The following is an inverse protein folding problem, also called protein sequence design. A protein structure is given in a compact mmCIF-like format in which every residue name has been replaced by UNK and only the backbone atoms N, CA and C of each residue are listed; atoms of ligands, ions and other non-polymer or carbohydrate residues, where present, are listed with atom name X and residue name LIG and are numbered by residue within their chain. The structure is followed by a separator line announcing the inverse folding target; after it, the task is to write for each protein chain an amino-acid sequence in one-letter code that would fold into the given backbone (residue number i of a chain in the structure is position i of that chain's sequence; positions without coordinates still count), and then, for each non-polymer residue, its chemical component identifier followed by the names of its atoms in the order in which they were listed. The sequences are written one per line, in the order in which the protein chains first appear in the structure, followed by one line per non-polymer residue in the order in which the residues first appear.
data_IF_863617469820
#
_entry.id   IF_863617469820
#
_cell.length_a   1.000
_cell.length_b   1.000
_cell.length_c   1.000
_cell.angle_alpha   90.00
_cell.angle_beta   90.00
_cell.angle_gamma   90.00
#
_symmetry.space_group_name_H-M   'P 1'
#
loop_
_entity.id
_entity.type
_entity.pdbx_description
1 polymer ?
#
# COMPACT_ATOMS: atom_id res chain seq x y z
N UNK A 1 -71.52 28.02 -37.18
CA UNK A 1 -70.80 26.48 -37.20
C UNK A 1 -69.12 26.84 -36.99
N UNK A 2 -68.61 26.51 -36.28
CA UNK A 2 -67.08 27.17 -36.28
C UNK A 2 -66.28 26.33 -36.60
N UNK A 3 -65.13 26.08 -37.79
CA UNK A 3 -64.10 25.53 -38.27
C UNK A 3 -63.02 25.68 -37.94
N UNK A 4 -62.76 24.66 -36.37
CA UNK A 4 -61.57 24.82 -35.85
C UNK A 4 -60.66 23.83 -36.81
N UNK A 5 -59.19 24.43 -37.77
CA UNK A 5 -58.15 24.27 -37.95
C UNK A 5 -57.15 23.66 -37.19
N UNK A 6 -56.93 22.54 -36.93
CA UNK A 6 -55.78 21.74 -36.21
C UNK A 6 -54.66 22.31 -37.19
N UNK A 7 -53.44 22.74 -36.25
CA UNK A 7 -52.18 23.09 -36.67
C UNK A 7 -51.53 21.33 -36.15
N UNK A 8 -51.29 21.10 -36.75
CA UNK A 8 -50.57 19.84 -36.74
C UNK A 8 -48.50 20.08 -36.42
N UNK A 9 -48.25 20.52 -35.17
CA UNK A 9 -46.98 20.90 -35.06
C UNK A 9 -45.85 19.36 -35.28
N UNK A 10 -45.56 19.11 -36.49
CA UNK A 10 -44.67 18.40 -36.55
C UNK A 10 -43.21 18.94 -35.52
N UNK A 11 -43.04 18.03 -34.32
CA UNK A 11 -41.76 18.45 -33.80
C UNK A 11 -40.86 17.35 -34.20
N UNK A 12 -39.91 17.72 -34.79
CA UNK A 12 -38.71 17.41 -35.38
C UNK A 12 -37.98 17.08 -33.91
N UNK A 13 -38.55 15.81 -33.63
CA UNK A 13 -37.25 14.31 -33.34
C UNK A 13 -35.84 15.04 -33.75
N UNK A 14 -35.12 15.96 -33.50
CA UNK A 14 -33.41 15.65 -33.45
C UNK A 14 -33.27 14.68 -32.31
N UNK A 15 -32.81 13.47 -33.03
CA UNK A 15 -32.55 12.15 -32.33
C UNK A 15 -31.06 12.92 -31.67
N UNK A 16 -30.73 12.93 -30.64
CA UNK A 16 -29.27 13.22 -30.21
C UNK A 16 -28.89 11.78 -30.57
N UNK A 17 -28.08 11.68 -31.37
CA UNK A 17 -26.94 10.53 -30.92
C UNK A 17 -26.49 10.59 -29.68
N UNK A 18 -26.93 9.64 -29.06
CA UNK A 18 -26.23 9.37 -28.01
C UNK A 18 -24.90 8.93 -28.79
N UNK A 19 -23.87 9.50 -28.41
CA UNK A 19 -22.42 8.96 -28.96
C UNK A 19 -22.30 7.36 -28.04
N UNK A 20 -22.81 6.22 -28.20
CA UNK A 20 -22.40 5.26 -27.37
C UNK A 20 -20.77 5.14 -26.81
N UNK A 21 -21.00 5.61 -25.51
CA UNK A 21 -19.93 5.85 -24.90
C UNK A 21 -19.32 4.43 -24.88
N UNK A 22 -18.38 3.89 -25.72
CA UNK A 22 -18.47 2.12 -25.09
C UNK A 22 -17.40 2.05 -23.94
N UNK A 23 -17.81 2.46 -23.10
CA UNK A 23 -16.96 2.25 -22.08
C UNK A 23 -17.58 0.40 -21.11
N UNK A 24 -16.53 -0.38 -21.75
CA UNK A 24 -16.72 -1.39 -21.16
C UNK A 24 -15.97 -1.58 -19.82
N UNK A 25 -17.44 -2.35 -19.25
CA UNK A 25 -17.66 -2.37 -17.86
C UNK A 25 -17.21 -3.98 -17.30
N UNK A 26 -16.35 -4.48 -16.64
CA UNK A 26 -16.38 -5.91 -16.27
C UNK A 26 -16.35 -6.40 -14.78
N UNK A 27 -17.71 -6.66 -14.89
CA UNK A 27 -17.58 -7.59 -12.78
C UNK A 27 -17.30 -9.29 -12.79
N UNK A 28 -16.39 -8.95 -11.86
CA UNK A 28 -15.47 -10.36 -11.38
C UNK A 28 -16.19 -10.50 -9.56
N UNK A 29 -16.51 -11.61 -9.44
CA UNK A 29 -16.99 -11.83 -7.75
C UNK A 29 -15.84 -12.69 -7.53
N UNK A 30 -15.56 -11.96 -5.94
CA UNK A 30 -14.84 -12.63 -5.28
C UNK A 30 -15.12 -12.81 -3.64
N UNK A 31 -14.53 -13.71 -3.02
CA UNK A 31 -14.41 -14.56 -1.94
C UNK A 31 -15.21 -13.14 -0.48
N UNK A 32 -16.23 -13.02 0.00
CA UNK A 32 -16.57 -11.66 0.56
C UNK A 32 -16.65 -10.20 -0.38
N UNK A 33 -16.73 -10.62 -1.58
CA UNK A 33 -17.18 -9.26 -2.56
C UNK A 33 -17.36 -9.30 -3.75
N UNK A 34 -16.73 -8.10 -4.81
CA UNK A 34 -16.86 -8.72 -6.12
C UNK A 34 -15.64 -7.21 -6.33
N UNK A 35 -14.78 -7.04 -7.40
CA UNK A 35 -14.52 -6.05 -8.34
C UNK A 35 -14.79 -5.66 -9.45
N UNK A 36 -15.63 -3.78 -9.15
CA UNK A 36 -16.17 -3.85 -11.10
C UNK A 36 -14.71 -2.78 -11.70
N UNK A 37 -14.49 -3.21 -12.59
CA UNK A 37 -13.64 -2.71 -13.78
C UNK A 37 -14.29 -1.65 -14.47
N UNK A 38 -13.60 -0.50 -14.74
CA UNK A 38 -13.94 0.24 -15.77
C UNK A 38 -12.56 0.27 -17.08
N UNK A 39 -13.14 0.09 -18.20
CA UNK A 39 -12.42 0.04 -19.36
C UNK A 39 -12.61 1.82 -20.14
N UNK A 40 -11.61 2.33 -20.67
CA UNK A 40 -11.74 3.60 -21.83
C UNK A 40 -11.97 3.01 -22.90
N UNK A 41 -12.15 3.73 -24.34
CA UNK A 41 -12.53 3.35 -25.65
C UNK A 41 -11.42 2.58 -26.31
N UNK A 42 -10.35 2.50 -25.40
CA UNK A 42 -8.72 2.13 -25.86
C UNK A 42 -8.71 0.40 -25.22
N UNK A 43 -9.77 0.14 -24.29
CA UNK A 43 -9.62 -1.13 -23.54
C UNK A 43 -8.37 -1.14 -22.54
N UNK A 44 -8.23 0.38 -22.19
CA UNK A 44 -7.10 0.63 -20.86
C UNK A 44 -7.66 0.95 -19.64
N UNK A 45 -7.43 -0.28 -18.62
CA UNK A 45 -8.37 0.22 -17.45
C UNK A 45 -8.00 2.26 -16.48
N UNK A 46 -9.04 2.20 -16.69
CA UNK A 46 -9.87 4.02 -16.07
C UNK A 46 -9.70 3.71 -14.98
N UNK A 47 -10.55 3.06 -14.15
CA UNK A 47 -10.96 3.04 -12.88
C UNK A 47 -11.79 1.74 -12.26
N UNK A 48 -11.18 1.37 -10.64
CA UNK A 48 -12.03 -0.11 -10.49
C UNK A 48 -12.33 0.42 -8.78
N UNK A 49 -13.97 -0.24 -8.86
CA UNK A 49 -14.29 -0.76 -7.19
C UNK A 49 -14.22 -1.76 -6.96
N UNK A 50 -14.18 -1.80 -5.45
CA UNK A 50 -13.83 -2.93 -4.89
C UNK A 50 -15.10 -3.50 -3.34
N UNK A 51 -16.05 -4.04 -3.66
CA UNK A 51 -17.45 -4.20 -2.79
C UNK A 51 -16.38 -5.08 -1.96
N UNK A 52 -16.66 -5.31 -0.66
CA UNK A 52 -16.27 -5.50 0.27
C UNK A 52 -17.89 -6.04 1.56
N UNK A 53 -18.10 -7.21 1.55
CA UNK A 53 -19.43 -7.77 1.73
C UNK A 53 -19.04 -9.18 2.89
N UNK A 54 -18.98 -8.75 4.22
CA UNK A 54 -18.61 -9.37 5.26
C UNK A 54 -19.48 -9.43 5.99
N UNK A 55 -20.63 -10.24 6.45
CA UNK A 55 -22.04 -10.65 7.39
C UNK A 55 -22.79 -9.77 7.54
N UNK A 56 -22.74 -8.20 7.81
CA UNK A 56 -23.13 -7.48 8.66
C UNK A 56 -22.48 -6.31 7.84
N UNK A 57 -21.64 -6.09 7.21
CA UNK A 57 -20.90 -4.72 6.99
C UNK A 57 -20.98 -4.83 5.38
N UNK A 58 -21.38 -3.92 4.84
CA UNK A 58 -20.92 -3.96 3.10
C UNK A 58 -20.09 -2.40 3.27
N UNK A 59 -18.72 -2.32 2.27
CA UNK A 59 -18.00 -0.84 2.12
C UNK A 59 -17.62 -0.98 0.63
N UNK A 60 -17.30 -0.43 -0.04
CA UNK A 60 -16.65 0.14 -1.37
C UNK A 60 -15.40 0.91 -0.86
N UNK A 61 -14.39 0.48 -1.75
CA UNK A 61 -13.33 1.25 -2.03
C UNK A 61 -13.07 1.24 -3.57
N UNK A 62 -12.89 2.60 -3.73
CA UNK A 62 -12.94 3.79 -4.85
C UNK A 62 -11.51 3.47 -5.23
N UNK A 63 -10.89 3.13 -6.76
CA UNK A 63 -9.11 3.32 -7.23
C UNK A 63 -9.70 3.89 -8.17
N UNK A 64 -8.93 5.21 -8.57
CA UNK A 64 -9.02 5.78 -9.60
C UNK A 64 -7.02 6.31 -10.16
N UNK A 65 -6.95 6.23 -11.09
CA UNK A 65 -5.58 6.93 -11.77
C UNK A 65 -6.02 8.46 -11.97
N UNK A 66 -5.15 9.23 -11.17
CA UNK A 66 -5.47 10.91 -11.75
C UNK A 66 -3.72 11.22 -11.54
N UNK A 67 -3.58 11.16 -13.43
CA UNK A 67 -2.20 11.25 -13.91
C UNK A 67 -1.29 10.27 -13.03
N UNK A 68 -0.44 10.90 -12.56
CA UNK A 68 1.05 9.96 -11.95
C UNK A 68 0.38 9.63 -10.43
N UNK A 69 -0.69 9.59 -9.90
CA UNK A 69 -1.27 9.05 -8.74
C UNK A 69 -2.39 8.50 -8.77
N UNK A 70 -2.48 7.16 -8.02
CA UNK A 70 -3.75 6.21 -7.85
C UNK A 70 -4.50 6.98 -6.47
N UNK A 71 -5.13 7.50 -6.78
CA UNK A 71 -6.28 7.65 -5.50
C UNK A 71 -7.29 6.90 -5.00
N UNK A 72 -7.50 6.12 -3.91
CA UNK A 72 -7.94 5.55 -2.89
C UNK A 72 -8.85 5.79 -2.01
N UNK A 73 -10.68 5.35 -2.18
CA UNK A 73 -11.36 6.07 -1.37
C UNK A 73 -11.50 5.17 -0.82
N UNK A 74 -12.84 5.42 0.46
CA UNK A 74 -13.50 4.32 1.07
C UNK A 74 -15.08 5.17 1.00
N UNK A 75 -15.84 4.35 1.36
CA UNK A 75 -17.19 4.77 0.87
C UNK A 75 -17.58 5.46 2.18
N UNK A 76 -17.65 4.64 3.06
CA UNK A 76 -17.63 4.79 4.82
C UNK A 76 -16.85 5.71 5.42
N UNK A 77 -15.14 5.70 5.25
CA UNK A 77 -14.58 6.37 6.04
C UNK A 77 -13.76 7.01 4.87
N UNK A 78 -14.90 8.10 4.91
CA UNK A 78 -14.60 9.18 3.60
C UNK A 78 -13.36 10.37 4.22
N UNK A 79 -13.26 10.41 5.21
CA UNK A 79 -12.04 11.13 5.34
C UNK A 79 -10.60 11.15 5.34
N UNK A 80 -10.48 9.27 4.88
CA UNK A 80 -9.31 8.85 4.62
C UNK A 80 -9.06 7.98 3.47
N UNK A 81 -7.81 8.64 3.15
CA UNK A 81 -7.23 8.92 1.36
C UNK A 81 -6.40 8.10 1.38
N UNK A 82 -6.19 7.28 0.26
CA UNK A 82 -4.65 6.35 0.51
C UNK A 82 -4.17 7.18 -0.97
N UNK A 83 -3.04 7.93 -1.19
CA UNK A 83 -2.35 7.97 -2.15
C UNK A 83 -1.17 7.24 -2.55
N UNK A 84 -1.44 6.49 -3.55
CA UNK A 84 0.23 5.68 -4.45
C UNK A 84 0.77 6.66 -5.37
N UNK A 85 1.56 6.65 -5.56
CA UNK A 85 2.79 7.40 -6.56
C UNK A 85 3.80 6.71 -6.76
N UNK A 86 4.83 7.35 -8.14
CA UNK A 86 6.23 7.01 -8.13
C UNK A 86 7.15 7.67 -8.05
N UNK A 87 8.40 7.62 -7.29
CA UNK A 87 9.30 8.27 -7.09
C UNK A 87 10.89 7.48 -7.32
N UNK A 88 11.32 8.08 -8.74
CA UNK A 88 12.62 7.39 -9.05
C UNK A 88 12.46 5.51 -9.12
N UNK A 89 11.20 5.30 -9.84
CA UNK A 89 11.00 4.06 -10.19
C UNK A 89 10.87 3.02 -9.14
N UNK A 90 10.52 3.86 -8.02
CA UNK A 90 10.42 3.25 -6.47
C UNK A 90 8.44 3.56 -6.21
N UNK A 91 8.10 3.13 -5.60
CA UNK A 91 6.75 3.01 -5.22
C UNK A 91 6.53 4.05 -3.56
N UNK A 92 5.64 4.66 -3.57
CA UNK A 92 4.94 5.66 -2.45
C UNK A 92 4.31 5.43 -2.02
N UNK A 93 4.13 5.43 -0.73
CA UNK A 93 2.51 4.98 -0.12
C UNK A 93 2.55 6.25 0.63
N UNK A 94 1.08 7.24 0.61
CA UNK A 94 0.63 7.96 1.60
C UNK A 94 -0.62 7.52 2.01
N UNK A 95 -0.64 7.43 3.64
CA UNK A 95 -1.99 7.97 4.21
C UNK A 95 -2.62 9.03 4.65
N UNK A 96 -3.79 9.54 4.75
CA UNK A 96 -4.52 11.05 5.02
C UNK A 96 -5.30 10.87 5.33
N UNK A 97 -5.67 11.52 6.87
CA UNK A 97 -6.93 11.52 7.29
C UNK A 97 -7.27 12.70 7.74
N UNK A 98 -8.73 13.16 7.40
CA UNK A 98 -9.12 14.80 7.26
C UNK A 98 -8.26 15.84 6.35
N UNK A 99 -8.03 15.34 5.99
CA UNK A 99 -6.78 16.40 5.23
C UNK A 99 -5.26 16.43 5.54
N UNK A 100 -4.97 15.55 6.22
CA UNK A 100 -3.69 15.53 7.09
C UNK A 100 -3.12 14.53 6.86
N UNK A 101 -1.44 14.43 6.57
CA UNK A 101 -0.90 13.33 6.17
C UNK A 101 -0.54 12.36 7.30
N UNK A 102 -0.79 11.56 7.98
CA UNK A 102 -0.93 10.72 8.48
C UNK A 102 0.37 9.78 8.83
N UNK A 103 0.07 9.15 7.97
CA UNK A 103 1.86 8.30 7.41
C UNK A 103 2.04 8.25 6.06
N UNK A 104 3.19 7.85 5.86
CA UNK A 104 4.30 7.56 4.54
C UNK A 104 4.95 6.32 4.32
N UNK A 105 4.68 5.59 3.44
CA UNK A 105 5.91 4.51 3.29
C UNK A 105 6.55 4.47 2.39
N UNK A 106 8.09 4.70 1.67
CA UNK A 106 8.41 5.07 0.56
C UNK A 106 10.16 4.37 0.67
N UNK A 107 9.88 3.35 -0.33
CA UNK A 107 10.80 2.57 -1.03
C UNK A 107 12.18 3.02 -1.43
N UNK A 108 13.57 2.53 -1.16
CA UNK A 108 14.58 3.43 -1.61
C UNK A 108 15.20 2.08 -1.84
N UNK A 109 16.89 2.72 -2.68
CA UNK A 109 18.16 1.70 -2.50
C UNK A 109 18.68 1.51 -1.67
N UNK A 110 18.71 0.44 -0.46
CA UNK A 110 19.67 0.80 0.63
C UNK A 110 21.37 1.45 0.47
N UNK A 111 21.44 2.18 0.83
CA UNK A 111 23.62 2.06 0.79
C UNK A 111 23.53 2.97 2.03
N UNK A 112 24.11 2.12 2.94
CA UNK A 112 25.09 2.51 3.99
C UNK A 112 25.62 4.02 4.44
N UNK A 113 26.31 4.26 3.06
CA UNK A 113 26.68 5.50 3.03
C UNK A 113 26.26 6.64 2.82
N UNK A 114 24.73 6.54 2.74
CA UNK A 114 23.66 7.26 2.20
C UNK A 114 22.10 6.99 2.21
N UNK A 115 22.25 6.89 3.77
CA UNK A 115 20.43 6.85 4.40
C UNK A 115 20.08 7.97 3.96
N UNK A 116 18.37 8.01 3.96
CA UNK A 116 17.85 9.41 4.35
C UNK A 116 17.73 9.48 5.71
N UNK A 117 17.96 10.75 6.13
CA UNK A 117 18.00 11.96 7.45
C UNK A 117 16.67 11.27 8.28
N UNK A 118 16.90 11.51 9.74
CA UNK A 118 15.65 11.59 10.53
C UNK A 118 14.86 10.55 10.17
N UNK A 119 15.00 9.40 9.90
CA UNK A 119 14.14 8.41 9.18
C UNK A 119 14.09 7.23 10.24
N UNK A 120 13.48 6.58 9.78
CA UNK A 120 13.12 5.44 10.57
C UNK A 120 13.31 4.14 9.34
N UNK A 121 13.69 3.20 9.14
CA UNK A 121 13.97 2.56 7.94
C UNK A 121 14.18 1.08 8.41
N UNK A 122 13.38 0.13 7.69
CA UNK A 122 12.87 -1.04 7.36
C UNK A 122 13.63 -1.97 6.40
N UNK A 123 14.29 -2.79 6.32
CA UNK A 123 14.59 -3.50 5.37
C UNK A 123 14.04 -5.12 5.29
N UNK A 124 14.17 -5.81 4.19
CA UNK A 124 13.75 -7.31 4.16
C UNK A 124 14.31 -7.78 2.85
N UNK A 125 14.13 -9.22 2.84
CA UNK A 125 14.53 -9.94 1.62
C UNK A 125 13.32 -10.77 1.63
N UNK A 126 12.57 -10.93 0.41
CA UNK A 126 11.57 -11.73 0.26
C UNK A 126 11.85 -12.03 -1.39
N UNK A 127 11.66 -13.16 -1.76
CA UNK A 127 12.08 -13.67 -2.53
C UNK A 127 13.19 -13.07 -3.44
N UNK A 128 14.27 -13.39 -2.70
CA UNK A 128 15.84 -13.42 -3.02
C UNK A 128 16.48 -11.92 -3.45
N UNK A 129 15.32 -10.84 -2.83
CA UNK A 129 15.56 -9.32 -3.64
C UNK A 129 15.60 -8.66 -2.16
N UNK A 130 16.41 -7.47 -2.30
CA UNK A 130 16.49 -6.82 -1.24
C UNK A 130 15.25 -5.30 -1.51
N UNK A 131 14.48 -5.24 -0.47
CA UNK A 131 13.68 -4.19 -0.04
C UNK A 131 13.83 -3.30 0.83
N UNK A 132 14.17 -1.60 0.92
CA UNK A 132 14.17 -0.94 2.13
C UNK A 132 13.20 -0.20 1.83
N UNK A 133 12.74 0.51 2.93
CA UNK A 133 11.85 1.46 2.92
C UNK A 133 12.21 2.11 4.13
N UNK A 134 10.93 3.62 3.70
CA UNK A 134 11.27 4.54 5.25
C UNK A 134 9.93 4.29 5.44
N UNK A 135 9.43 4.17 7.03
CA UNK A 135 8.31 4.46 7.43
C UNK A 135 7.76 5.82 8.55
N UNK A 136 7.34 6.61 8.03
CA UNK A 136 7.40 7.96 8.78
C UNK A 136 6.00 7.81 9.26
N UNK A 137 5.67 8.31 10.17
CA UNK A 137 4.36 8.74 11.36
C UNK A 137 4.75 10.08 11.60
N UNK A 138 3.49 11.10 11.55
CA UNK A 138 3.59 12.33 11.51
C UNK A 138 3.16 12.44 12.81
N UNK A 139 2.44 11.67 13.67
CA UNK A 139 1.72 12.30 14.29
C UNK A 139 1.98 11.22 15.50
N UNK A 140 2.19 11.73 17.02
CA UNK A 140 2.69 10.88 18.37
C UNK A 140 1.51 9.54 18.46
N UNK A 141 0.68 10.27 18.43
CA UNK A 141 -0.56 9.46 18.52
C UNK A 141 -2.12 9.29 17.40
N UNK A 142 -2.25 8.64 16.80
CA UNK A 142 -3.19 8.21 15.39
C UNK A 142 -4.24 9.40 15.91
N UNK A 143 -5.28 9.68 15.12
CA UNK A 143 -6.12 10.41 15.48
C UNK A 143 -7.08 9.58 15.81
N UNK A 144 -8.49 10.42 16.27
CA UNK A 144 -9.52 9.85 16.60
C UNK A 144 -10.60 9.55 15.92
N UNK A 145 -10.82 8.63 15.30
CA UNK A 145 -11.88 8.27 13.84
C UNK A 145 -12.03 7.09 13.37
N UNK A 146 -13.04 6.77 12.69
CA UNK A 146 -13.37 5.48 12.14
C UNK A 146 -12.68 5.70 10.39
N UNK A 147 -10.96 4.86 10.52
CA UNK A 147 -10.35 4.96 9.51
C UNK A 147 -9.64 3.41 9.45
N UNK A 148 -9.86 2.46 10.23
CA UNK A 148 -9.01 1.42 10.71
C UNK A 148 -9.02 0.24 9.43
N UNK A 149 -9.73 0.43 8.42
CA UNK A 149 -9.90 -0.38 7.23
C UNK A 149 -9.14 0.31 6.00
N UNK A 150 -9.23 1.39 5.86
CA UNK A 150 -8.44 2.53 5.07
C UNK A 150 -6.81 2.03 5.40
N UNK A 151 -6.32 2.58 6.56
CA UNK A 151 -5.29 1.55 6.55
C UNK A 151 -4.92 0.64 6.81
N UNK A 152 -5.65 -0.55 7.70
CA UNK A 152 -5.20 -1.83 6.92
C UNK A 152 -5.33 -2.33 5.67
N UNK A 153 -5.93 -1.75 4.39
CA UNK A 153 -5.82 -1.15 3.18
C UNK A 153 -4.30 -0.88 2.81
N UNK A 154 -3.85 0.09 3.06
CA UNK A 154 -2.60 0.92 3.22
C UNK A 154 -1.74 0.57 3.75
N UNK A 155 -1.65 -0.62 4.66
CA UNK A 155 -0.55 -1.27 5.15
C UNK A 155 -0.44 -2.11 4.83
N UNK A 156 -1.09 -3.22 4.03
CA UNK A 156 -1.33 -4.95 3.65
C UNK A 156 -1.76 -4.70 2.09
N UNK A 157 -1.65 -3.59 1.21
CA UNK A 157 -1.75 -3.67 0.03
C UNK A 157 -0.45 -4.11 -0.49
N UNK A 158 -0.06 -5.48 -0.91
CA UNK A 158 1.02 -5.47 -1.32
C UNK A 158 1.23 -5.78 -3.32
N UNK A 159 2.35 -5.10 -3.36
CA UNK A 159 1.95 -4.48 -4.59
C UNK A 159 3.60 -4.52 -5.55
N UNK A 160 4.25 -4.49 -6.67
CA UNK A 160 5.73 -4.08 -6.73
C UNK A 160 6.30 -2.78 -6.17
N UNK A 161 6.90 -3.17 -5.97
CA UNK A 161 7.93 -2.11 -4.81
C UNK A 161 8.70 -1.30 -5.70
N UNK A 162 9.86 -1.97 -6.54
CA UNK A 162 10.92 -1.42 -7.29
C UNK A 162 10.51 -1.47 -8.46
N UNK A 163 11.26 -0.58 -9.62
CA UNK A 163 11.34 -0.65 -10.73
C UNK A 163 9.84 -0.75 -11.50
N UNK A 164 8.77 0.60 -10.78
CA UNK A 164 8.01 0.33 -11.18
C UNK A 164 7.07 1.63 -11.65
N UNK A 165 6.06 1.91 -12.73
CA UNK A 165 5.76 3.15 -12.91
C UNK A 165 3.65 2.99 -12.73
N UNK A 166 3.31 3.84 -12.68
CA UNK A 166 2.12 4.12 -12.45
C UNK A 166 1.21 3.29 -12.94
N UNK A 167 0.92 3.00 -13.95
CA UNK A 167 0.29 1.86 -14.80
C UNK A 167 -0.05 0.73 -14.50
N UNK A 168 1.47 -0.05 -14.17
CA UNK A 168 2.25 -1.01 -13.77
C UNK A 168 1.28 -1.60 -12.22
N UNK A 169 1.75 -0.72 -11.41
CA UNK A 169 1.12 -0.14 -9.87
C UNK A 169 -0.96 -0.39 -10.21
N UNK A 170 -1.43 0.34 -11.04
CA UNK A 170 -2.58 0.10 -11.13
C UNK A 170 -2.97 -0.78 -11.12
N UNK A 171 -2.34 -1.93 -12.38
CA UNK A 171 -3.12 -2.75 -13.09
C UNK A 171 -2.42 -3.87 -12.07
N UNK A 172 -1.48 -3.86 -11.10
CA UNK A 172 -1.01 -5.22 -10.10
C UNK A 172 -2.25 -4.99 -9.36
N UNK A 173 -2.59 -3.30 -8.72
CA UNK A 173 -3.98 -3.58 -7.71
C UNK A 173 -5.15 -3.89 -7.97
N UNK A 174 -5.34 -3.85 -9.33
CA UNK A 174 -6.50 -4.36 -10.23
C UNK A 174 -6.89 -6.20 -10.31
N UNK A 175 -5.60 -6.62 -10.45
CA UNK A 175 -5.49 -7.76 -10.64
C UNK A 175 -5.24 -8.67 -9.31
N UNK A 176 -5.00 -8.00 -8.40
CA UNK A 176 -4.53 -8.38 -6.74
C UNK A 176 -6.34 -8.53 -6.19
N UNK A 177 -6.77 -7.58 -6.83
CA UNK A 177 -8.51 -7.97 -6.07
C UNK A 177 -9.23 -8.46 -7.21
N UNK A 178 -8.38 -9.16 -8.39
CA UNK A 178 -9.32 -10.08 -9.32
C UNK A 178 -9.22 -11.68 -8.73
N UNK A 179 -8.40 -11.79 -7.41
CA UNK A 179 -8.08 -12.85 -7.02
C UNK A 179 -9.11 -13.10 -5.61
N UNK A 180 -9.75 -14.30 -5.80
CA UNK A 180 -10.49 -14.62 -4.86
C UNK A 180 -10.40 -14.42 -3.57
N UNK A 181 -9.04 -14.39 -3.59
CA UNK A 181 -8.97 -14.43 -1.33
C UNK A 181 -8.89 -13.28 -1.20
N UNK A 182 -8.39 -12.36 -2.46
CA UNK A 182 -8.11 -10.66 -2.67
C UNK A 182 -8.42 -10.08 -0.71
N UNK A 183 -9.56 -10.05 0.11
CA UNK A 183 -9.90 -9.28 0.69
C UNK A 183 -9.27 -10.24 2.29
N UNK A 184 -9.36 -11.35 2.25
CA UNK A 184 -9.05 -11.78 3.38
C UNK A 184 -7.77 -11.75 3.50
N UNK A 185 -6.54 -12.17 2.61
CA UNK A 185 -5.61 -11.37 2.47
C UNK A 185 -4.95 -9.63 3.07
N UNK A 186 -6.06 -8.39 2.67
CA UNK A 186 -6.19 -7.84 3.36
C UNK A 186 -6.51 -7.81 5.15
N UNK A 187 -7.52 -7.87 5.14
CA UNK A 187 -8.86 -7.96 6.57
C UNK A 187 -8.35 -8.97 7.50
N UNK A 188 -8.11 -10.23 7.37
CA UNK A 188 -8.29 -11.42 7.83
C UNK A 188 -6.66 -11.67 8.37
N UNK A 189 -6.79 -11.39 9.77
CA UNK A 189 -5.32 -11.22 10.59
C UNK A 189 -4.65 -12.73 10.19
N UNK A 190 -5.46 -13.76 10.73
CA UNK A 190 -4.61 -15.58 10.55
C UNK A 190 -4.09 -15.32 9.17
N UNK A 191 -5.16 -15.03 8.51
CA UNK A 191 -4.51 -15.21 6.68
C UNK A 191 -3.67 -14.67 6.40
N UNK A 192 -2.98 -12.97 6.86
CA UNK A 192 -1.90 -12.42 6.46
C UNK A 192 -0.71 -13.30 7.42
N UNK A 193 -1.05 -13.97 8.42
CA UNK A 193 -0.13 -15.05 9.22
C UNK A 193 0.46 -15.43 8.59
N UNK A 194 -0.36 -16.65 7.74
CA UNK A 194 -0.35 -17.82 7.02
C UNK A 194 0.55 -16.97 5.64
N UNK A 195 -0.04 -16.42 5.17
CA UNK A 195 0.94 -15.98 3.89
C UNK A 195 2.19 -15.03 4.31
N UNK A 196 1.78 -14.09 5.63
CA UNK A 196 3.85 -14.50 5.88
C UNK A 196 4.60 -15.25 5.95
N UNK A 197 4.01 -16.46 6.65
CA UNK A 197 5.26 -16.99 7.19
C UNK A 197 4.99 -18.06 6.18
N UNK A 198 4.46 -18.36 4.66
CA UNK A 198 4.46 -18.57 3.72
C UNK A 198 5.80 -17.77 2.63
N UNK A 199 5.45 -16.59 3.06
CA UNK A 199 5.92 -15.91 1.71
C UNK A 199 7.63 -15.38 2.12
N UNK A 200 8.79 -16.68 2.82
CA UNK A 200 9.76 -16.55 3.38
C UNK A 200 10.34 -14.98 3.37
N UNK A 201 10.02 -13.97 3.78
CA UNK A 201 10.22 -12.82 3.71
C UNK A 201 11.00 -12.89 5.76
N UNK A 202 12.40 -12.02 5.00
CA UNK A 202 13.08 -12.40 6.55
C UNK A 202 13.74 -10.65 6.60
N UNK A 203 13.32 -10.25 7.84
CA UNK A 203 13.88 -8.90 7.71
C UNK A 203 15.14 -8.51 8.23
N UNK A 204 16.09 -7.80 7.64
CA UNK A 204 17.48 -7.47 7.72
C UNK A 204 18.00 -5.99 8.15
N UNK A 205 16.93 -5.14 8.42
CA UNK A 205 17.20 -4.20 9.48
C UNK A 205 15.98 -3.48 9.74
N UNK A 206 16.01 -2.82 11.06
CA UNK A 206 15.50 -1.88 11.78
C UNK A 206 16.34 -0.54 12.26
N UNK A 207 16.48 0.60 11.86
CA UNK A 207 17.43 2.10 12.07
C UNK A 207 16.40 2.83 11.80
N UNK A 208 17.19 3.92 12.92
CA UNK A 208 16.78 5.02 13.17
C UNK A 208 18.37 5.98 12.44
N UNK A 209 17.94 6.95 11.71
CA UNK A 209 19.59 7.82 11.36
C UNK A 209 19.00 9.05 12.24
N UNK A 210 19.91 9.54 12.12
CA UNK A 210 19.97 11.68 12.50
C UNK A 210 20.00 11.95 11.54
N UNK A 211 20.18 13.51 11.59
CA UNK A 211 20.16 14.30 11.08
C UNK A 211 20.79 14.36 9.77
N UNK A 212 21.99 13.57 9.65
CA UNK A 212 23.02 13.50 8.97
C UNK A 212 23.09 12.10 7.86
N UNK A 213 22.25 11.46 8.04
CA UNK A 213 21.49 9.87 8.05
C UNK A 213 22.35 9.24 7.90
N UNK A 214 23.61 9.49 9.82
CA UNK A 214 24.34 8.01 10.01
C UNK A 214 22.68 7.33 10.76
N UNK A 215 23.44 6.18 10.94
CA UNK A 215 22.29 4.96 12.33
C UNK A 215 22.91 5.67 13.92
N UNK A 216 21.66 6.00 14.17
CA UNK A 216 22.10 6.58 15.43
C UNK A 216 21.21 5.18 16.36
N UNK A 217 20.75 4.59 16.09
CA UNK A 217 20.14 3.14 16.64
C UNK A 217 19.32 2.14 15.77
N UNK A 218 20.15 1.13 16.43
CA UNK A 218 19.59 -0.07 15.61
C UNK A 218 19.77 -1.25 14.91
N UNK A 219 19.67 -2.24 13.99
CA UNK A 219 20.12 -3.40 13.92
C UNK A 219 19.96 -3.74 12.54
N UNK A 220 21.11 -3.75 11.99
CA UNK A 220 21.36 -4.65 10.80
C UNK A 220 21.65 -5.53 10.72
N UNK A 221 21.31 -6.84 9.72
CA UNK A 221 22.11 -7.71 9.16
C UNK A 221 22.85 -7.49 7.89
N UNK A 222 23.78 -7.97 7.30
CA UNK A 222 24.67 -7.71 6.00
C UNK A 222 25.10 -9.55 5.69
N UNK A 223 24.46 -9.73 4.59
CA UNK A 223 24.84 -10.59 4.24
C UNK A 223 26.36 -10.97 3.62
N UNK A 224 27.79 -11.94 4.46
CA UNK A 224 29.00 -12.19 4.01
C UNK A 224 28.83 -13.01 3.29
N UNK A 225 28.31 -14.09 2.96
CA UNK A 225 28.03 -15.27 1.96
C UNK A 225 26.74 -15.78 1.88
N UNK A 226 26.39 -16.88 0.95
CA UNK A 226 25.84 -17.38 0.85
C UNK A 226 25.06 -18.21 2.44
N UNK A 227 23.83 -18.12 2.68
CA UNK A 227 22.88 -18.24 4.25
C UNK A 227 23.74 -17.73 5.45
N UNK A 228 24.84 -17.13 5.51
CA UNK A 228 25.59 -16.77 6.40
C UNK A 228 26.05 -15.11 6.17
N UNK A 229 25.68 -14.21 7.48
CA UNK A 229 26.07 -12.39 7.24
C UNK A 229 26.41 -12.69 8.95
N UNK A 230 26.68 -11.07 8.86
CA UNK A 230 26.89 -10.44 10.33
C UNK A 230 25.79 -9.57 10.51
N UNK A 231 25.23 -9.54 11.95
CA UNK A 231 24.53 -8.68 12.26
C UNK A 231 25.55 -7.34 13.14
N UNK A 232 24.97 -6.00 13.46
CA UNK A 232 25.51 -5.27 14.07
C UNK A 232 24.09 -4.48 14.70
N UNK A 233 24.54 -3.84 15.87
CA UNK A 233 23.46 -3.42 16.93
C UNK A 233 24.14 -2.33 17.25
N UNK A 234 23.52 -1.22 16.59
CA UNK A 234 23.60 0.21 17.12
C UNK A 234 23.11 0.88 18.00
N UNK A 235 23.70 1.62 18.87
CA UNK A 235 23.35 2.79 19.54
C UNK A 235 24.22 4.12 19.78
N UNK A 236 23.52 5.09 20.07
CA UNK A 236 23.81 6.29 20.03
C UNK A 236 25.05 6.44 18.60
N UNK A 237 24.94 5.83 17.97
CA UNK A 237 25.80 6.10 16.77
C UNK A 237 26.98 5.12 16.60
N UNK A 238 27.22 4.14 17.52
CA UNK A 238 27.91 3.24 17.37
C UNK A 238 27.67 1.62 17.65
N UNK A 239 28.43 0.88 17.12
CA UNK A 239 28.20 0.07 17.01
C UNK A 239 28.44 -1.07 18.79
N UNK A 240 27.27 -1.39 19.31
CA UNK A 240 27.21 -2.29 20.39
C UNK A 240 27.80 -3.32 20.69
N UNK A 241 26.83 -4.54 19.61
CA UNK A 241 27.35 -5.63 19.25
C UNK A 241 27.69 -6.28 17.87
N UNK A 242 28.32 -6.93 17.38
CA UNK A 242 28.67 -7.74 16.13
C UNK A 242 28.54 -9.01 16.33
N UNK A 243 27.75 -9.90 15.77
CA UNK A 243 28.15 -11.77 15.59
C UNK A 243 27.95 -11.87 14.19
N UNK A 244 28.43 -12.81 13.44
CA UNK A 244 27.94 -13.95 12.48
C UNK A 244 27.40 -14.53 12.98
N UNK A 245 26.22 -14.10 11.97
CA UNK A 245 24.56 -15.56 12.17
C UNK A 245 23.99 -15.50 10.92
N UNK A 246 23.58 -16.59 10.73
CA UNK A 246 22.71 -17.16 9.64
C UNK A 246 21.35 -15.90 9.61
N UNK A 247 20.88 -15.80 8.72
CA UNK A 247 19.67 -14.85 8.44
C UNK A 247 18.37 -15.25 9.11
N UNK A 248 17.98 -16.80 9.11
CA UNK A 248 17.07 -17.28 9.75
C UNK A 248 17.38 -16.99 11.21
N UNK A 249 18.66 -17.58 11.69
CA UNK A 249 18.63 -17.28 13.70
C UNK A 249 18.84 -16.05 13.81
N UNK A 250 18.95 -15.08 12.60
CA UNK A 250 18.80 -13.33 13.11
C UNK A 250 17.01 -13.20 13.62
N UNK A 251 16.53 -13.73 12.71
CA UNK A 251 14.81 -13.27 12.94
C UNK A 251 14.62 -13.49 14.62
N UNK A 252 15.09 -14.28 15.27
CA UNK A 252 15.23 -14.05 16.81
C UNK A 252 15.87 -13.23 17.68
N UNK A 253 17.10 -12.76 17.00
CA UNK A 253 17.61 -11.72 17.58
C UNK A 253 16.72 -10.55 17.09
N UNK A 254 16.53 -10.03 16.19
CA UNK A 254 15.96 -9.01 15.49
C UNK A 254 14.06 -9.01 16.51
N UNK A 255 13.45 -10.06 16.72
CA UNK A 255 12.68 -9.97 17.44
C UNK A 255 12.45 -9.21 19.17
N UNK A 256 13.82 -10.55 19.44
CA UNK A 256 14.12 -10.16 20.85
C UNK A 256 14.67 -8.59 20.84
N UNK A 257 15.07 -7.72 20.04
CA UNK A 257 15.44 -6.53 20.11
C UNK A 257 14.23 -5.48 19.56
N UNK A 258 13.50 -5.55 18.96
CA UNK A 258 11.87 -4.80 19.23
C UNK A 258 11.06 -5.05 20.50
N UNK A 259 11.08 -6.49 20.84
CA UNK A 259 10.55 -6.19 22.39
C UNK A 259 11.17 -5.72 23.46
N UNK A 260 12.64 -5.83 23.77
CA UNK A 260 12.86 -4.82 24.35
C UNK A 260 13.13 -3.56 24.01
N UNK A 261 12.75 -2.83 23.49
CA UNK A 261 12.80 -1.49 22.78
C UNK A 261 11.03 -1.27 23.36
N UNK A 262 10.68 -1.91 22.79
CA UNK A 262 8.98 -1.89 22.96
C UNK A 262 8.22 -1.17 24.80
N UNK A 263 9.20 -1.86 25.07
CA UNK A 263 9.26 -2.01 26.96
C UNK A 263 10.03 -0.46 27.41
N UNK A 264 11.08 -0.34 26.78
CA UNK A 264 11.57 0.90 26.87
C UNK A 264 11.23 2.15 26.32
N UNK A 265 10.37 1.95 25.92
CA UNK A 265 8.69 3.49 25.55
C UNK A 265 7.54 3.47 26.01
N UNK A 266 7.51 2.00 27.32
CA UNK A 266 6.36 2.11 28.29
C UNK A 266 7.19 2.48 29.76
N UNK A 267 8.03 3.01 29.90
CA UNK A 267 9.08 3.44 30.93
C UNK A 267 9.19 4.96 30.64
#
# INVERSE_FOLDING_TARGET
MKKQIIILLLFSFSVFAQEANNSKTEKIDIESGAIIKQYNIDNKLESFSVEVSAAYYGNIYFFTKEKDTIIIKNEIEKDAVIKIYVKNQKKVSEFFYKGNLISSIEFFDFKISNLPSNSLIYSKISDNKNFSYLYNNYFDKFPEGDYEKSYKLYVFLKTSENNVNIDLLFNEIADFFSQEDALLRIYLSKYREKIKSESGENVTAYLKTDQLGKIKNGILWTKKSPNNGQYEIYSDGKIIKSENIELTSFQKVLNTYLINKTEFLMN
#
